data_IF_827561259364
#
_entry.id   IF_827561259364
#
_cell.length_a   1.000
_cell.length_b   1.000
_cell.length_c   1.000
_cell.angle_alpha   90.00
_cell.angle_beta   90.00
_cell.angle_gamma   90.00
#
_symmetry.space_group_name_H-M   'P 1'
#
loop_
_entity.id
_entity.type
_entity.pdbx_description
1 polymer ?
#
# COMPACT_ATOMS: atom_id res chain seq x y z
N UNK A 1 -1.69 33.96 10.26
CA UNK A 1 -2.01 33.43 11.46
C UNK A 1 -2.15 32.20 9.90
N UNK A 2 -2.20 31.18 10.48
CA UNK A 2 -1.94 29.67 9.63
C UNK A 2 -3.64 29.54 9.62
N UNK A 3 -4.20 29.54 8.55
CA UNK A 3 -5.68 29.14 8.40
C UNK A 3 -5.88 28.03 8.97
N UNK A 4 -7.47 28.14 9.51
CA UNK A 4 -7.70 26.59 10.14
C UNK A 4 -7.72 25.44 9.07
N UNK A 5 -7.93 25.59 8.22
CA UNK A 5 -7.90 25.12 6.90
C UNK A 5 -6.25 24.16 6.75
N UNK A 6 -5.19 25.16 7.17
CA UNK A 6 -3.66 24.41 7.36
C UNK A 6 -3.87 23.68 8.40
N UNK A 7 -4.22 23.93 9.61
CA UNK A 7 -3.94 22.94 10.44
C UNK A 7 -5.12 21.49 10.36
N UNK A 8 -6.31 21.84 10.02
CA UNK A 8 -6.55 20.62 9.44
C UNK A 8 -6.20 19.43 8.51
N UNK A 9 -5.19 20.31 7.39
CA UNK A 9 -4.81 19.46 6.41
C UNK A 9 -3.48 18.79 7.34
N UNK A 10 -2.77 19.25 7.96
CA UNK A 10 -1.38 18.49 8.91
C UNK A 10 -2.15 17.66 9.59
N UNK A 11 -3.07 17.24 10.05
CA UNK A 11 -4.32 16.77 10.96
C UNK A 11 -4.52 15.45 10.11
N UNK A 12 -4.91 15.72 8.80
CA UNK A 12 -5.41 14.79 8.15
C UNK A 12 -3.69 13.79 7.53
N UNK A 13 -3.16 14.68 7.21
CA UNK A 13 -1.27 14.07 6.87
C UNK A 13 -0.74 13.27 7.85
N UNK A 14 -0.74 13.33 8.84
CA UNK A 14 -0.79 12.67 10.36
C UNK A 14 -1.33 11.14 10.28
N UNK A 15 -2.31 11.60 10.20
CA UNK A 15 -3.11 10.22 10.70
C UNK A 15 -2.89 9.53 9.66
N UNK A 16 -3.07 9.79 8.32
CA UNK A 16 -3.09 9.11 6.57
C UNK A 16 -1.66 8.05 7.41
N UNK A 17 -0.31 9.29 8.01
CA UNK A 17 0.67 8.05 7.94
C UNK A 17 0.52 7.39 9.40
N UNK A 18 0.21 7.25 10.14
CA UNK A 18 -0.35 6.74 11.03
C UNK A 18 -0.78 5.00 10.52
N UNK A 19 -2.02 5.53 10.14
CA UNK A 19 -3.00 4.36 9.28
C UNK A 19 -1.68 4.00 8.37
N UNK A 20 -1.05 4.48 7.98
CA UNK A 20 0.00 3.47 6.29
C UNK A 20 0.75 2.88 7.69
N UNK A 21 1.65 3.13 8.59
CA UNK A 21 2.35 2.55 9.36
C UNK A 21 1.43 1.12 9.86
N UNK A 22 0.36 1.41 10.46
CA UNK A 22 0.01 0.51 11.02
C UNK A 22 -0.79 -0.38 9.72
N UNK A 23 -1.14 -0.40 8.54
CA UNK A 23 -1.17 -0.92 7.69
C UNK A 23 -0.09 -1.79 7.01
N UNK A 24 1.09 -1.17 7.19
CA UNK A 24 2.53 -1.74 6.59
C UNK A 24 2.74 -3.20 8.01
N UNK A 25 2.54 -2.73 8.95
CA UNK A 25 2.77 -3.96 10.49
C UNK A 25 2.14 -4.85 10.09
N UNK A 26 0.65 -5.01 9.47
CA UNK A 26 -0.32 -5.86 9.36
C UNK A 26 -0.02 -6.45 7.92
N UNK A 27 0.83 -5.97 7.02
CA UNK A 27 0.99 -6.63 5.63
C UNK A 27 1.99 -7.17 6.07
N UNK A 28 2.89 -7.01 6.99
CA UNK A 28 4.16 -7.89 7.25
C UNK A 28 3.69 -8.65 7.57
N UNK A 29 3.14 -8.65 8.53
CA UNK A 29 2.21 -9.92 9.50
C UNK A 29 1.81 -11.38 8.46
N UNK A 30 1.06 -10.77 7.51
CA UNK A 30 0.15 -11.44 6.68
C UNK A 30 1.18 -12.25 5.75
N UNK A 31 2.63 -11.45 5.65
CA UNK A 31 3.48 -11.70 4.24
C UNK A 31 4.31 -13.49 5.39
N UNK A 32 4.79 -12.73 6.85
CA UNK A 32 5.12 -13.91 7.61
C UNK A 32 4.82 -15.06 7.80
N UNK A 33 3.22 -14.82 8.53
CA UNK A 33 1.76 -15.70 8.19
C UNK A 33 1.95 -16.77 6.67
N UNK A 34 2.05 -15.88 5.76
CA UNK A 34 2.14 -16.88 4.59
C UNK A 34 2.85 -17.62 4.15
N UNK A 35 4.17 -16.80 4.08
CA UNK A 35 5.61 -18.07 4.77
C UNK A 35 5.79 -19.20 5.23
N UNK A 36 5.10 -19.28 6.23
CA UNK A 36 5.34 -20.55 7.56
C UNK A 36 4.44 -21.50 7.17
N UNK A 37 3.37 -21.47 5.87
CA UNK A 37 2.99 -22.74 5.19
C UNK A 37 2.66 -22.24 4.05
N UNK A 38 3.65 -22.14 2.91
CA UNK A 38 2.84 -21.97 1.25
C UNK A 38 2.56 -22.09 1.09
N UNK A 39 2.87 -23.52 1.02
CA UNK A 39 1.64 -24.57 0.16
C UNK A 39 0.24 -24.60 0.14
N UNK A 40 -0.49 -24.12 1.80
CA UNK A 40 -1.55 -24.28 1.60
C UNK A 40 -2.10 -22.68 1.61
N UNK A 41 -1.04 -21.38 1.79
CA UNK A 41 -1.84 -19.95 1.93
C UNK A 41 -1.31 -19.23 0.58
N UNK A 42 -0.69 -20.43 -0.31
CA UNK A 42 -0.13 -19.29 -1.21
C UNK A 42 -0.98 -18.12 -2.39
N UNK A 43 -2.43 -18.98 -2.11
CA UNK A 43 -3.48 -17.85 -2.16
C UNK A 43 -4.02 -16.61 -1.34
N UNK A 44 -2.62 -15.93 -0.12
CA UNK A 44 -3.11 -15.24 0.30
C UNK A 44 -1.80 -14.02 -0.39
N UNK A 45 -0.86 -15.01 -0.79
CA UNK A 45 0.03 -13.11 -1.34
C UNK A 45 -0.28 -12.70 -2.40
N UNK A 46 -1.12 -12.94 -3.22
CA UNK A 46 -1.87 -11.67 -4.37
C UNK A 46 -2.08 -10.59 -3.36
N UNK A 47 -2.83 -10.97 -2.56
CA UNK A 47 -3.83 -9.79 -1.60
C UNK A 47 -2.78 -9.04 -1.03
N UNK A 48 -1.51 -9.60 -0.46
CA UNK A 48 -0.33 -8.97 -0.43
C UNK A 48 0.14 -7.77 -1.11
N UNK A 49 0.21 -8.19 -2.07
CA UNK A 49 0.70 -7.11 -3.11
C UNK A 49 -0.54 -5.88 -3.10
N UNK A 50 -1.67 -5.80 -2.95
CA UNK A 50 -2.51 -5.22 -3.59
C UNK A 50 -2.91 -4.69 -2.01
N UNK A 51 -2.67 -5.19 -0.89
CA UNK A 51 -2.49 -3.81 -0.16
C UNK A 51 -1.35 -3.13 0.10
N UNK A 52 -0.41 -3.61 -0.25
CA UNK A 52 0.54 -2.86 -0.63
C UNK A 52 0.64 -1.71 -2.14
N UNK A 53 -0.12 -2.11 -2.74
CA UNK A 53 -0.81 -1.01 -3.40
C UNK A 53 -1.62 0.36 -3.27
N UNK A 54 -2.53 -0.16 -2.21
CA UNK A 54 -3.46 0.83 -1.87
C UNK A 54 -2.79 1.62 -0.69
N UNK A 55 -1.49 0.70 -0.15
CA UNK A 55 -0.70 1.91 1.11
C UNK A 55 0.00 3.12 -0.01
N UNK A 56 0.20 2.71 -0.96
CA UNK A 56 1.04 3.13 -1.99
C UNK A 56 -0.01 4.33 -2.76
N UNK A 57 -1.20 4.16 -2.84
CA UNK A 57 -1.98 5.08 -3.66
C UNK A 57 -2.29 6.22 -2.63
N UNK A 58 -2.90 5.46 -1.47
CA UNK A 58 -3.31 6.77 -0.40
C UNK A 58 -2.00 7.64 -0.34
N UNK A 59 -0.51 7.26 0.05
CA UNK A 59 0.32 7.69 -0.37
C UNK A 59 0.83 8.87 -1.46
N UNK A 60 0.43 8.33 -2.19
CA UNK A 60 0.66 9.49 -3.22
C UNK A 60 -0.27 10.56 -3.58
N UNK A 61 -1.43 9.73 -3.15
CA UNK A 61 -2.78 11.22 -3.11
C UNK A 61 -1.82 12.43 -2.10
N UNK A 62 -1.44 11.77 -0.70
CA UNK A 62 -0.60 12.95 0.75
C UNK A 62 0.64 13.61 -0.64
N UNK A 63 0.97 13.09 -0.90
CA UNK A 63 2.29 13.83 -1.59
C UNK A 63 1.85 14.21 -2.80
N UNK A 64 0.62 14.55 -3.75
CA UNK A 64 0.13 14.99 -4.34
C UNK A 64 -0.58 16.45 -3.67
N UNK A 65 -1.05 16.25 -2.87
CA UNK A 65 -1.90 17.57 -1.96
C UNK A 65 -0.73 18.70 -1.17
N UNK A 66 0.93 17.88 -1.01
CA UNK A 66 1.70 18.30 -0.52
C UNK A 66 2.65 19.22 -1.56
N UNK A 67 2.13 19.36 -2.72
CA UNK A 67 3.21 19.98 -3.36
C UNK A 67 4.58 19.23 -3.68
N UNK A 68 5.09 17.94 -3.07
CA UNK A 68 5.65 17.33 -3.29
C UNK A 68 5.33 15.96 -4.51
N UNK A 69 5.39 16.64 -5.81
CA UNK A 69 5.08 16.18 -7.01
C UNK A 69 6.05 14.91 -7.52
N UNK A 70 7.47 14.95 -7.29
CA UNK A 70 7.98 13.89 -7.42
C UNK A 70 8.02 12.78 -6.70
N UNK A 71 7.98 12.78 -5.42
CA UNK A 71 8.07 11.55 -4.36
C UNK A 71 6.33 11.18 -4.75
N UNK A 72 4.79 11.73 -4.87
CA UNK A 72 4.07 11.58 -5.71
C UNK A 72 4.10 10.64 -6.63
N UNK A 73 4.45 10.87 -7.83
CA UNK A 73 4.73 10.17 -9.16
C UNK A 73 5.48 8.84 -8.57
N UNK A 74 6.51 9.10 -8.06
CA UNK A 74 6.77 7.51 -8.06
C UNK A 74 6.61 6.50 -6.94
N UNK A 75 5.67 7.12 -6.01
CA UNK A 75 5.01 6.25 -5.39
C UNK A 75 3.47 5.51 -5.92
N UNK A 76 2.98 6.70 -6.91
CA UNK A 76 2.02 5.78 -8.06
C UNK A 76 2.61 5.23 -9.00
N UNK A 77 3.82 4.79 -9.05
CA UNK A 77 4.07 4.32 -10.46
C UNK A 77 4.41 2.81 -9.38
N UNK A 78 4.98 2.77 -8.46
CA UNK A 78 5.10 1.49 -7.20
C UNK A 78 3.69 0.87 -6.92
N UNK A 79 2.22 2.17 -6.93
CA UNK A 79 1.06 1.49 -7.18
C UNK A 79 1.16 0.84 -8.00
N UNK A 80 1.15 0.91 -9.24
CA UNK A 80 0.97 -0.14 -10.64
C UNK A 80 1.56 -1.23 -11.13
N UNK A 81 2.94 -0.67 -10.45
CA UNK A 81 3.54 -2.38 -10.28
C UNK A 81 3.42 -3.26 -9.45
N UNK A 82 3.16 -3.04 -8.29
CA UNK A 82 1.96 -4.04 -7.45
C UNK A 82 0.87 -4.92 -7.70
N UNK A 83 -0.08 -3.50 -8.46
CA UNK A 83 -0.98 -4.29 -8.98
C UNK A 83 -0.42 -5.37 -10.03
N UNK A 84 0.26 -5.45 -10.61
CA UNK A 84 0.76 -6.24 -11.59
C UNK A 84 1.44 -7.22 -11.65
N UNK A 85 2.08 -7.22 -10.41
CA UNK A 85 2.53 -8.27 -9.72
C UNK A 85 1.43 -8.85 -8.96
N UNK A 86 0.43 -8.30 -8.46
CA UNK A 86 -0.83 -9.17 -7.80
C UNK A 86 -1.54 -9.96 -8.73
N UNK A 87 -1.94 -9.43 -9.89
CA UNK A 87 -2.06 -10.05 -11.18
C UNK A 87 -1.41 -11.34 -11.39
N UNK A 88 -0.12 -10.64 -11.98
CA UNK A 88 0.84 -12.10 -11.80
C UNK A 88 0.78 -12.98 -11.32
N UNK A 89 0.69 -12.48 -9.86
CA UNK A 89 0.96 -13.57 -9.09
C UNK A 89 -0.54 -14.29 -8.82
N UNK A 90 -1.52 -13.54 -8.74
CA UNK A 90 -2.84 -14.86 -8.91
C UNK A 90 -3.43 -15.41 -10.03
N UNK A 91 -2.49 -15.04 -11.43
CA UNK A 91 -2.21 -15.72 -12.46
C UNK A 91 -1.89 -16.93 -12.14
N UNK A 92 -0.64 -17.62 -11.46
CA UNK A 92 0.17 -18.44 -11.21
C UNK A 92 -0.68 -18.92 -9.78
N UNK A 93 -1.10 -18.16 -9.01
CA UNK A 93 -1.41 -19.74 -8.13
C UNK A 93 -3.01 -20.55 -8.64
N UNK A 94 -3.75 -19.54 -9.52
CA UNK A 94 -4.51 -20.20 -10.13
C UNK A 94 -5.04 -20.78 -11.21
N UNK A 95 -3.36 -21.21 -11.31
CA UNK A 95 -3.15 -22.40 -12.40
C UNK A 95 -2.63 -23.28 -11.62
N UNK A 96 -2.00 -23.57 -10.14
CA UNK A 96 -1.35 -24.54 -9.24
C UNK A 96 -2.29 -24.99 -8.47
N UNK A 97 -3.71 -24.39 -8.45
CA UNK A 97 -4.76 -24.68 -7.62
C UNK A 97 -5.89 -25.43 -8.91
#
# INVERSE_FOLDING_TARGET
MASKRERAFRKVRVVIDVVNIILSIAVVGITVYTFMDVHNRMHIFPGIFYLGALINAITGVKHVISDKQWQGIAVFIFTFVLIAAGLFCGRIVSANV
#
